data_IF_819967611457
#
_entry.id   IF_819967611457
#
_cell.length_a   1.000
_cell.length_b   1.000
_cell.length_c   1.000
_cell.angle_alpha   90.00
_cell.angle_beta   90.00
_cell.angle_gamma   90.00
#
_symmetry.space_group_name_H-M   'P 1'
#
loop_
_entity.id
_entity.type
_entity.pdbx_description
1 polymer ?
#
# COMPACT_ATOMS: atom_id res chain seq x y z
N UNK A 1 12.28 7.15 16.96
CA UNK A 1 13.07 6.38 16.59
C UNK A 1 13.88 7.27 16.03
N UNK A 2 13.90 9.26 15.82
CA UNK A 2 14.35 9.89 15.08
C UNK A 2 15.91 9.55 15.12
N UNK A 3 16.36 9.13 15.53
CA UNK A 3 18.16 8.89 15.85
C UNK A 3 18.74 7.68 15.04
N UNK A 4 17.51 6.96 14.10
CA UNK A 4 17.77 5.86 13.25
C UNK A 4 17.47 6.62 12.06
N UNK A 5 16.53 7.69 11.40
CA UNK A 5 16.30 8.57 10.60
C UNK A 5 17.05 9.63 10.14
N UNK A 6 16.51 9.18 8.39
CA UNK A 6 17.61 10.45 7.90
C UNK A 6 16.64 11.60 7.46
N UNK A 7 15.34 11.84 7.73
CA UNK A 7 14.77 12.75 7.58
C UNK A 7 13.29 12.25 8.28
N UNK A 8 12.71 13.45 8.85
CA UNK A 8 11.06 13.12 9.13
C UNK A 8 10.03 14.28 8.12
N UNK A 9 8.87 14.19 7.88
CA UNK A 9 8.19 14.35 6.61
C UNK A 9 7.07 15.13 8.24
N UNK A 10 6.43 16.36 7.89
CA UNK A 10 5.10 16.80 8.76
C UNK A 10 3.93 17.02 7.56
N UNK A 11 2.74 16.07 7.28
CA UNK A 11 1.80 16.46 6.57
C UNK A 11 0.36 16.62 6.95
N UNK A 12 -0.68 16.98 6.23
CA UNK A 12 -2.07 17.08 6.63
C UNK A 12 -2.34 15.66 5.27
N UNK A 13 -3.52 14.82 5.99
CA UNK A 13 -4.31 14.04 5.39
C UNK A 13 -5.50 14.27 4.73
N UNK A 14 -6.07 13.90 3.91
CA UNK A 14 -7.58 14.36 3.18
C UNK A 14 -8.48 14.83 4.32
N UNK A 15 -8.16 14.75 5.75
CA UNK A 15 -9.31 14.79 6.79
C UNK A 15 -8.57 16.50 7.37
N UNK A 16 -7.63 17.10 6.91
CA UNK A 16 -6.78 17.87 6.96
C UNK A 16 -6.14 17.90 8.26
N UNK A 17 -6.25 16.71 8.83
CA UNK A 17 -5.65 16.16 10.50
C UNK A 17 -3.85 16.35 9.90
N UNK A 18 -2.87 16.97 10.90
CA UNK A 18 -1.47 16.76 10.85
C UNK A 18 -1.30 15.30 11.28
N UNK A 19 -0.16 15.07 10.62
CA UNK A 19 0.48 13.40 10.85
C UNK A 19 2.12 13.79 10.71
N UNK A 20 2.88 13.17 11.19
CA UNK A 20 4.08 13.06 11.21
C UNK A 20 5.11 11.40 10.49
N UNK A 21 5.37 11.02 9.30
CA UNK A 21 6.24 10.13 9.43
C UNK A 21 7.42 10.12 9.49
N UNK A 22 8.21 9.26 9.99
CA UNK A 22 9.89 9.30 10.29
C UNK A 22 10.38 8.23 9.21
N UNK A 23 11.44 8.41 8.26
CA UNK A 23 12.26 7.50 7.37
C UNK A 23 12.59 6.44 7.44
N UNK A 24 12.96 6.50 9.10
CA UNK A 24 13.05 4.75 9.28
C UNK A 24 11.69 3.94 9.80
N UNK A 25 10.84 4.08 10.72
CA UNK A 25 9.46 3.64 10.98
C UNK A 25 8.98 3.42 9.95
N UNK A 26 8.90 4.15 8.83
CA UNK A 26 8.20 4.05 8.14
C UNK A 26 8.37 3.66 6.50
N UNK A 27 9.60 3.42 6.57
CA UNK A 27 10.33 3.31 4.99
C UNK A 27 11.24 1.67 5.09
N UNK A 28 12.39 2.19 6.45
CA UNK A 28 13.84 0.82 6.34
C UNK A 28 13.18 -0.20 7.31
N UNK A 29 12.42 -0.04 8.05
CA UNK A 29 12.20 -0.97 9.32
C UNK A 29 11.05 -1.39 8.10
N UNK A 30 10.16 -1.50 7.41
CA UNK A 30 9.16 -1.69 6.34
C UNK A 30 10.00 -2.71 5.46
N UNK A 31 11.29 -2.39 4.74
CA UNK A 31 11.82 -3.15 3.96
C UNK A 31 11.67 -2.01 2.27
N UNK A 32 10.78 -0.90 3.16
CA UNK A 32 10.36 -0.19 1.92
C UNK A 32 11.64 0.79 1.63
N UNK A 33 12.73 0.63 1.51
CA UNK A 33 13.96 1.40 0.94
C UNK A 33 14.54 0.95 -0.24
N UNK A 34 14.66 1.78 -1.54
CA UNK A 34 15.32 1.91 -2.77
C UNK A 34 16.91 1.99 -2.68
N UNK A 35 17.80 1.70 -3.18
CA UNK A 35 18.93 2.44 -3.16
C UNK A 35 19.30 1.96 -4.85
N UNK A 36 19.81 3.32 -5.29
CA UNK A 36 20.29 3.36 -6.87
C UNK A 36 21.96 4.32 -6.79
N UNK A 37 22.24 3.66 -7.51
CA UNK A 37 23.53 4.63 -8.32
C UNK A 37 23.34 5.94 -8.72
N UNK A 38 23.81 6.88 -9.00
CA UNK A 38 23.19 8.09 -9.62
C UNK A 38 24.38 8.86 -10.46
N UNK A 39 24.77 9.53 -11.12
CA UNK A 39 26.28 9.98 -11.18
C UNK A 39 26.75 11.02 -9.97
N UNK A 40 28.02 10.20 -10.38
CA UNK A 40 28.81 11.02 -8.84
C UNK A 40 27.84 10.84 -7.64
N UNK A 41 27.46 9.91 -7.21
CA UNK A 41 26.28 9.75 -5.63
C UNK A 41 25.60 8.32 -5.68
N UNK A 42 24.73 8.55 -4.78
CA UNK A 42 23.90 7.41 -4.54
C UNK A 42 22.36 8.16 -3.98
N UNK A 43 21.60 7.51 -4.88
CA UNK A 43 20.03 8.43 -4.56
C UNK A 43 18.99 7.08 -3.61
N UNK A 44 18.67 7.57 -2.57
CA UNK A 44 17.70 6.45 -1.40
C UNK A 44 16.37 6.69 -1.64
N UNK A 45 15.47 5.99 -2.02
CA UNK A 45 14.33 6.06 -2.26
C UNK A 45 13.29 5.49 -1.45
N UNK A 46 12.69 6.39 -0.50
CA UNK A 46 11.93 5.70 0.31
C UNK A 46 10.27 5.90 -0.06
N UNK A 47 10.01 5.24 0.41
CA UNK A 47 8.50 4.83 0.27
C UNK A 47 7.99 4.77 1.27
N UNK A 48 7.17 5.71 2.21
CA UNK A 48 6.90 6.33 3.42
C UNK A 48 5.54 5.97 3.84
N UNK A 49 4.94 4.71 4.14
CA UNK A 49 3.39 4.60 4.58
C UNK A 49 3.43 3.60 5.05
N UNK A 50 1.86 3.08 5.21
CA UNK A 50 1.70 1.81 6.35
C UNK A 50 0.80 1.09 4.39
N UNK A 51 1.83 0.21 4.36
CA UNK A 51 1.54 -0.70 3.60
C UNK A 51 1.53 -2.44 3.69
N UNK A 52 1.49 -2.11 5.09
CA UNK A 52 0.96 -3.61 5.95
C UNK A 52 -0.37 -3.92 5.52
N UNK A 53 -1.32 -3.09 5.47
CA UNK A 53 -2.81 -2.36 5.31
C UNK A 53 -3.23 -2.92 3.42
N UNK A 54 -2.05 -2.70 2.72
CA UNK A 54 -2.32 -2.65 1.41
C UNK A 54 -1.62 -4.67 1.15
N UNK A 55 -2.32 -5.19 2.56
CA UNK A 55 -2.86 -6.47 2.15
C UNK A 55 -4.37 -6.68 2.00
N UNK A 56 -4.74 -5.05 2.05
CA UNK A 56 -6.26 -5.23 1.67
C UNK A 56 -6.39 -4.57 -0.03
N UNK A 57 -4.76 -4.26 -0.39
CA UNK A 57 -4.89 -3.88 -1.84
C UNK A 57 -4.62 -4.91 -3.09
N UNK A 58 -4.90 -6.28 -2.46
CA UNK A 58 -5.33 -7.19 -2.59
C UNK A 58 -6.40 -8.19 -2.72
N UNK A 59 -7.19 -7.78 -1.81
CA UNK A 59 -8.00 -8.34 -1.04
C UNK A 59 -9.21 -7.32 -1.09
N UNK A 60 -9.86 -7.97 -2.36
CA UNK A 60 -11.03 -6.49 -2.44
C UNK A 60 -12.05 -6.76 -1.55
N UNK A 61 -12.89 -5.80 -1.44
CA UNK A 61 -13.82 -5.19 -0.43
C UNK A 61 -15.23 -6.03 -1.01
N UNK A 62 -15.05 -5.87 -2.47
CA UNK A 62 -16.34 -6.46 -3.71
C UNK A 62 -15.91 -7.58 -4.32
N UNK A 63 -16.33 -8.13 -4.81
CA UNK A 63 -16.16 -9.29 -5.94
C UNK A 63 -17.43 -9.92 -6.54
N UNK A 64 -17.25 -9.66 -7.70
CA UNK A 64 -18.13 -10.42 -8.37
C UNK A 64 -18.20 -11.72 -8.05
N UNK A 65 -20.02 -12.38 -8.56
CA UNK A 65 -19.63 -13.70 -8.29
C UNK A 65 -18.74 -14.74 -9.59
N UNK A 66 -18.30 -13.78 -10.49
CA UNK A 66 -17.65 -14.91 -11.52
C UNK A 66 -16.42 -14.70 -11.44
N UNK A 67 -16.60 -13.83 -10.98
CA UNK A 67 -14.47 -13.97 -10.08
C UNK A 67 -14.51 -14.93 -9.01
N UNK A 68 -15.16 -14.82 -7.74
CA UNK A 68 -15.05 -15.42 -7.30
C UNK A 68 -15.31 -17.39 -7.57
N UNK A 69 -15.93 -17.67 -8.18
CA UNK A 69 -16.31 -18.96 -9.36
C UNK A 69 -14.74 -19.62 -10.00
N UNK A 70 -14.52 -18.14 -10.68
CA UNK A 70 -12.91 -18.51 -11.53
C UNK A 70 -11.82 -18.78 -10.36
N UNK A 71 -11.93 -17.99 -9.57
CA UNK A 71 -10.79 -18.14 -8.32
C UNK A 71 -10.46 -19.48 -7.71
N UNK A 72 -11.92 -20.00 -6.99
CA UNK A 72 -12.68 -21.17 -6.80
C UNK A 72 -12.20 -22.43 -7.38
N UNK A 73 -12.05 -21.94 -8.78
CA UNK A 73 -11.77 -23.43 -9.69
C UNK A 73 -10.37 -23.56 -9.19
N UNK A 74 -9.60 -22.97 -8.86
CA UNK A 74 -7.97 -22.83 -9.02
C UNK A 74 -7.55 -23.17 -7.64
N UNK A 75 -8.29 -22.98 -6.80
CA UNK A 75 -8.19 -23.60 -5.33
C UNK A 75 -8.54 -25.44 -4.63
N UNK A 76 -8.36 -25.16 -3.76
CA UNK A 76 -8.35 -26.90 -3.11
C UNK A 76 -10.03 -26.32 -2.45
N UNK A 77 -10.37 -27.49 -2.10
CA UNK A 77 -12.00 -27.58 -1.23
C UNK A 77 -12.00 -26.80 -0.06
N UNK A 78 -10.77 -26.81 0.90
CA UNK A 78 -10.57 -26.41 2.11
C UNK A 78 -10.52 -24.79 1.61
N UNK A 79 -10.06 -24.17 0.54
CA UNK A 79 -9.62 -22.94 0.17
C UNK A 79 -11.06 -22.43 -0.30
N UNK A 80 -11.87 -23.29 -1.06
CA UNK A 80 -12.95 -22.99 -1.81
C UNK A 80 -14.00 -22.49 -0.32
N UNK A 81 -14.18 -23.54 0.10
CA UNK A 81 -14.79 -23.33 1.46
C UNK A 81 -14.60 -21.95 2.24
N UNK A 82 -13.46 -21.87 2.26
CA UNK A 82 -13.53 -20.69 3.24
C UNK A 82 -13.19 -19.16 2.13
N UNK A 83 -13.35 -19.10 1.25
CA UNK A 83 -13.36 -18.14 0.26
C UNK A 83 -14.70 -18.23 0.05
N UNK A 84 -15.90 -18.69 -0.31
CA UNK A 84 -17.27 -19.05 -0.36
C UNK A 84 -18.16 -18.54 0.94
N UNK A 85 -17.46 -18.85 2.93
CA UNK A 85 -17.27 -18.34 3.24
C UNK A 85 -17.21 -16.60 3.64
N UNK A 86 -15.99 -16.14 3.33
CA UNK A 86 -15.80 -14.55 3.66
C UNK A 86 -16.15 -13.94 2.27
N UNK A 87 -16.77 -14.71 1.11
CA UNK A 87 -17.76 -13.61 0.37
C UNK A 87 -19.20 -13.83 0.00
N UNK A 88 -19.92 -14.47 1.52
CA UNK A 88 -21.07 -15.49 1.32
C UNK A 88 -21.95 -14.01 0.80
N UNK A 89 -21.94 -12.68 1.36
CA UNK A 89 -23.18 -11.99 1.29
C UNK A 89 -23.17 -11.23 0.28
N UNK A 90 -24.26 -11.05 -0.67
CA UNK A 90 -24.30 -9.87 -1.96
C UNK A 90 -24.63 -8.53 -1.02
N UNK A 91 -24.14 -7.47 -1.68
CA UNK A 91 -24.60 -6.21 -1.47
C UNK A 91 -25.76 -5.93 -2.35
N UNK A 92 -26.63 -5.53 -1.82
CA UNK A 92 -27.75 -4.98 -2.22
C UNK A 92 -28.32 -3.68 -3.24
N UNK A 93 -26.97 -3.14 -3.44
CA UNK A 93 -26.75 -1.98 -4.40
C UNK A 93 -26.11 -2.23 -5.66
N UNK A 94 -24.90 -3.01 -5.70
CA UNK A 94 -24.28 -3.37 -6.45
C UNK A 94 -24.77 -4.85 -6.76
N UNK A 95 -25.18 -5.69 -6.12
CA UNK A 95 -25.52 -7.28 -6.68
C UNK A 95 -23.97 -7.83 -6.29
N UNK A 96 -22.83 -7.63 -5.98
CA UNK A 96 -21.99 -8.36 -5.89
C UNK A 96 -21.31 -8.79 -4.11
N UNK A 97 -20.78 -9.63 -3.92
CA UNK A 97 -20.82 -10.06 -3.30
C UNK A 97 -19.61 -9.45 -2.00
N UNK A 98 -19.70 -9.30 -0.54
CA UNK A 98 -18.94 -8.53 0.33
C UNK A 98 -18.25 -8.73 0.90
N UNK A 99 -17.07 -8.73 1.11
CA UNK A 99 -15.96 -9.49 2.42
C UNK A 99 -16.34 -9.26 3.87
N UNK A 100 -17.20 -10.38 4.46
CA UNK A 100 -17.57 -10.08 5.95
C UNK A 100 -16.96 -9.28 6.81
N UNK A 101 -17.70 -8.66 7.28
CA UNK A 101 -16.54 -7.85 8.49
C UNK A 101 -15.65 -8.39 9.48
N UNK A 102 -16.45 -9.50 9.79
CA UNK A 102 -15.32 -10.14 10.83
C UNK A 102 -13.90 -10.64 9.77
N UNK A 103 -13.92 -11.02 8.37
CA UNK A 103 -12.24 -11.10 8.16
C UNK A 103 -12.03 -10.04 7.75
N UNK A 104 -12.70 -8.71 7.25
CA UNK A 104 -11.87 -7.77 7.57
C UNK A 104 -11.22 -7.01 8.23
N UNK A 105 -11.23 -7.36 9.54
CA UNK A 105 -11.23 -6.81 10.96
C UNK A 105 -9.74 -7.91 10.95
N UNK A 106 -9.67 -9.29 10.67
CA UNK A 106 -8.80 -10.24 11.11
C UNK A 106 -7.98 -10.16 10.14
N UNK A 107 -6.60 -9.85 10.62
CA UNK A 107 -5.15 -9.53 9.56
C UNK A 107 -4.38 -11.26 9.57
N UNK A 108 -4.65 -12.42 10.47
CA UNK A 108 -4.33 -13.64 9.85
C UNK A 108 -5.40 -14.36 9.33
N UNK A 109 -6.76 -13.95 9.17
CA UNK A 109 -7.79 -13.82 7.63
C UNK A 109 -7.43 -13.54 6.72
N UNK A 110 -7.21 -12.21 6.67
CA UNK A 110 -6.96 -11.47 5.43
C UNK A 110 -5.71 -11.91 4.61
N UNK A 111 -4.50 -12.15 5.34
CA UNK A 111 -3.49 -13.46 4.87
C UNK A 111 -3.80 -13.93 4.06
N UNK A 112 -4.48 -15.06 5.05
CA UNK A 112 -4.87 -16.37 4.36
C UNK A 112 -5.85 -16.51 3.35
N UNK A 113 -6.54 -15.19 3.16
CA UNK A 113 -7.37 -14.31 1.63
C UNK A 113 -6.40 -14.31 0.79
N UNK A 114 -4.98 -13.65 1.14
CA UNK A 114 -4.07 -13.45 -0.10
C UNK A 114 -3.31 -14.30 -0.17
N UNK A 115 -3.41 -15.55 0.58
CA UNK A 115 -2.71 -16.78 -0.33
C UNK A 115 -3.33 -17.19 -1.15
N UNK A 116 -4.74 -17.21 -0.72
CA UNK A 116 -5.42 -18.01 -1.65
C UNK A 116 -5.72 -17.21 -3.05
N UNK A 117 -5.69 -15.73 -3.00
CA UNK A 117 -5.70 -14.96 -4.21
C UNK A 117 -4.43 -15.25 -5.23
N UNK A 118 -3.07 -15.16 -4.46
CA UNK A 118 -1.90 -15.72 -5.01
C UNK A 118 -1.93 -16.60 -5.63
N UNK A 119 -2.62 -17.94 -5.13
CA UNK A 119 -2.50 -18.99 -5.73
C UNK A 119 -3.26 -19.33 -6.68
N UNK A 120 -4.32 -18.35 -6.50
CA UNK A 120 -4.99 -18.50 -8.00
C UNK A 120 -4.68 -17.49 -9.23
N UNK A 121 -3.41 -16.72 -8.82
CA UNK A 121 -2.90 -16.07 -9.34
C UNK A 121 -3.68 -14.75 -9.87
N UNK A 122 -4.60 -14.04 -8.51
CA UNK A 122 -5.17 -12.87 -8.82
C UNK A 122 -3.89 -11.72 -8.33
N UNK A 123 -4.27 -10.70 -9.41
CA UNK A 123 -3.43 -9.01 -9.51
C UNK A 123 -3.80 -7.89 -9.31
N UNK A 124 -3.03 -7.16 -8.80
CA UNK A 124 -3.72 -5.91 -8.50
C UNK A 124 -4.85 -5.41 -9.99
N UNK A 125 -4.65 -5.45 -11.07
CA UNK A 125 -5.11 -5.30 -11.99
C UNK A 125 -6.76 -6.12 -11.91
N UNK A 126 -7.12 -7.10 -11.53
CA UNK A 126 -8.18 -7.96 -11.16
C UNK A 126 -8.52 -7.49 -10.15
N UNK A 127 -8.34 -6.52 -9.23
CA UNK A 127 -8.11 -5.94 -7.82
C UNK A 127 -9.19 -4.42 -8.21
N UNK A 128 -8.67 -4.15 -9.02
CA UNK A 128 -8.75 -2.25 -9.49
C UNK A 128 -10.29 -2.78 -10.07
N UNK A 129 -10.31 -3.78 -11.15
CA UNK A 129 -11.16 -4.09 -11.90
C UNK A 129 -12.81 -4.31 -11.03
N UNK A 130 -12.15 -5.21 -10.18
CA UNK A 130 -13.13 -5.29 -9.07
C UNK A 130 -13.88 -4.59 -8.17
N UNK A 131 -13.30 -3.47 -7.96
CA UNK A 131 -13.18 -2.50 -7.15
C UNK A 131 -13.95 -0.97 -8.37
N UNK A 132 -13.85 -1.19 -9.05
CA UNK A 132 -14.34 -0.40 -10.50
C UNK A 132 -15.95 -0.65 -10.87
N UNK A 133 -15.96 -2.14 -10.83
CA UNK A 133 -17.63 -3.10 -10.67
C UNK A 133 -18.23 -2.68 -10.18
N UNK A 134 -17.96 -2.24 -8.52
CA UNK A 134 -18.56 -2.11 -7.03
C UNK A 134 -18.94 -0.60 -7.24
N UNK A 135 -18.31 0.44 -8.07
CA UNK A 135 -18.33 2.08 -8.56
C UNK A 135 -17.80 2.32 -6.92
N UNK A 136 -16.60 1.49 -6.12
CA UNK A 136 -16.00 1.79 -5.22
C UNK A 136 -14.46 2.50 -5.78
N UNK A 137 -14.33 3.84 -5.24
CA UNK A 137 -13.12 4.56 -5.59
C UNK A 137 -11.98 3.79 -4.67
N UNK A 138 -10.38 3.15 -5.24
CA UNK A 138 -9.74 2.87 -4.61
C UNK A 138 -9.30 4.25 -3.58
N UNK A 139 -9.40 3.87 -2.88
CA UNK A 139 -8.74 5.03 -1.75
C UNK A 139 -7.47 4.41 -1.96
N UNK A 140 -6.08 5.11 -2.31
CA UNK A 140 -5.09 5.07 -1.81
C UNK A 140 -4.62 5.14 -1.00
N UNK A 141 -3.73 4.38 0.12
CA UNK A 141 -3.16 4.66 1.45
C UNK A 141 -2.26 5.75 1.38
N UNK A 142 -2.92 6.18 2.47
CA UNK A 142 -2.20 7.62 3.03
C UNK A 142 -0.37 7.38 2.66
N UNK A 143 0.53 7.62 1.58
CA UNK A 143 1.81 7.48 1.48
C UNK A 143 2.54 8.32 0.60
N UNK A 144 3.77 8.47 0.68
CA UNK A 144 4.77 9.96 0.00
C UNK A 144 5.96 8.68 -0.45
N UNK A 145 6.22 9.03 -0.79
CA UNK A 145 7.82 8.37 -2.14
C UNK A 145 8.57 9.88 -2.30
N UNK A 146 9.80 9.47 -1.45
CA UNK A 146 10.44 10.53 -1.36
C UNK A 146 12.11 10.26 -1.70
N UNK A 147 12.69 10.79 -2.46
CA UNK A 147 13.86 10.39 -2.63
C UNK A 147 14.91 11.56 -1.76
N UNK A 148 15.94 10.56 -1.21
CA UNK A 148 17.11 11.48 -0.54
C UNK A 148 18.37 11.49 -1.30
N UNK A 149 18.81 11.88 -1.86
CA UNK A 149 20.39 11.77 -3.17
C UNK A 149 21.61 12.56 -1.85
N UNK A 150 22.75 11.28 -1.81
CA UNK A 150 24.03 11.88 -1.63
C UNK A 150 25.15 12.25 -3.15
N UNK A 151 25.84 13.37 -3.28
CA UNK A 151 26.53 13.58 -4.50
C UNK A 151 27.94 14.08 -4.11
N UNK A 152 29.14 13.41 -4.54
CA UNK A 152 30.18 14.13 -4.26
C UNK A 152 30.09 15.51 -4.80
N UNK A 153 30.80 16.22 -4.33
CA UNK A 153 31.08 17.40 -4.80
C UNK A 153 32.51 17.80 -4.40
N UNK A 154 33.25 19.05 -4.89
CA UNK A 154 34.68 19.31 -4.79
C UNK A 154 35.14 19.60 -3.15
N UNK A 155 34.39 19.74 -2.67
CA UNK A 155 34.50 20.48 -0.88
C UNK A 155 33.86 19.04 -0.04
N UNK A 156 33.42 18.33 -0.62
CA UNK A 156 32.34 17.47 0.62
C UNK A 156 31.13 16.47 -0.46
N UNK A 157 30.11 16.57 0.73
CA UNK A 157 29.00 16.04 0.06
C UNK A 157 27.61 16.88 -0.08
N UNK A 158 27.35 17.02 -1.36
CA UNK A 158 26.21 17.57 -1.35
C UNK A 158 24.57 16.54 -1.06
N UNK A 159 23.98 17.34 0.16
CA UNK A 159 22.85 16.08 0.31
C UNK A 159 21.42 17.35 -0.09
N UNK A 160 20.50 16.17 -1.15
CA UNK A 160 19.44 17.14 -1.52
C UNK A 160 18.21 16.25 -1.73
N UNK A 161 17.33 16.95 -1.75
CA UNK A 161 15.79 15.98 -2.00
C UNK A 161 14.80 16.67 -3.33
N UNK A 162 15.06 15.97 -4.13
CA UNK A 162 14.95 16.35 -5.35
C UNK A 162 13.16 16.44 -5.36
N UNK A 163 12.50 17.39 -5.56
CA UNK A 163 10.97 17.65 -5.53
C UNK A 163 10.42 17.21 -6.59
N UNK A 164 11.30 17.11 -7.78
CA UNK A 164 10.85 15.88 -8.93
C UNK A 164 10.74 14.75 -8.24
N UNK A 165 10.92 13.78 -7.22
CA UNK A 165 11.00 12.84 -6.63
C UNK A 165 10.33 12.70 -5.44
N UNK A 166 8.95 14.10 -5.38
CA UNK A 166 8.46 13.78 -3.89
C UNK A 166 6.85 13.31 -4.97
N UNK A 167 6.50 12.52 -4.30
CA UNK A 167 5.05 11.52 -4.46
C UNK A 167 4.02 11.65 -3.62
N UNK A 168 2.72 11.84 -3.35
CA UNK A 168 1.73 11.89 -2.56
C UNK A 168 0.37 11.25 -3.18
N UNK A 169 0.05 10.37 -1.83
CA UNK A 169 -0.99 9.54 -2.30
C UNK A 169 -2.14 9.17 -1.31
N UNK A 170 -2.99 9.52 -1.41
CA UNK A 170 -4.03 8.83 -0.33
C UNK A 170 -4.66 9.77 0.22
N UNK A 171 -4.45 11.05 -0.62
CA UNK A 171 -4.76 13.07 0.02
C UNK A 171 -3.87 13.42 0.78
N UNK A 172 -2.63 12.58 1.02
CA UNK A 172 -1.93 13.15 1.77
C UNK A 172 -1.20 14.35 1.32
N UNK A 173 -0.51 15.61 2.07
CA UNK A 173 0.17 17.35 1.24
C UNK A 173 1.24 17.09 2.47
N UNK A 174 2.31 17.03 2.35
CA UNK A 174 3.40 16.91 3.08
C UNK A 174 3.83 18.92 3.32
N UNK A 175 3.63 19.41 3.94
CA UNK A 175 4.17 21.06 3.94
C UNK A 175 5.25 20.80 4.68
N UNK A 176 5.98 19.65 5.07
CA UNK A 176 7.80 20.11 5.73
C UNK A 176 8.60 18.77 5.61
N UNK A 177 9.71 18.78 5.05
CA UNK A 177 10.69 17.80 5.52
C UNK A 177 11.67 18.62 6.03
N UNK A 178 12.58 17.63 6.76
CA UNK A 178 13.42 18.02 7.76
C UNK A 178 14.56 16.57 7.72
N UNK A 179 15.15 17.29 7.05
CA UNK A 179 16.59 16.19 7.28
C UNK A 179 17.54 16.53 9.03
N UNK A 180 17.89 14.89 9.25
CA UNK A 180 18.18 14.72 10.17
C UNK A 180 19.74 14.82 10.67
#
# INVERSE_FOLDING_TARGET
NYLKSQFVINYYNAAKAMGTYDSYSMAVARGQLQAQSIDNGIRFIYNLGDFSTNTTGIVPLYMSQDKLDAICALLDDTAVTNMRRYYSTADSATGMLVLNGVAQKNIKTIKKITGYLETAGFTEADYEEQMELAGVEVALPLSFTIALEYRLADDGIEVSVPASMIEENGGGSPYRIRLL
#
